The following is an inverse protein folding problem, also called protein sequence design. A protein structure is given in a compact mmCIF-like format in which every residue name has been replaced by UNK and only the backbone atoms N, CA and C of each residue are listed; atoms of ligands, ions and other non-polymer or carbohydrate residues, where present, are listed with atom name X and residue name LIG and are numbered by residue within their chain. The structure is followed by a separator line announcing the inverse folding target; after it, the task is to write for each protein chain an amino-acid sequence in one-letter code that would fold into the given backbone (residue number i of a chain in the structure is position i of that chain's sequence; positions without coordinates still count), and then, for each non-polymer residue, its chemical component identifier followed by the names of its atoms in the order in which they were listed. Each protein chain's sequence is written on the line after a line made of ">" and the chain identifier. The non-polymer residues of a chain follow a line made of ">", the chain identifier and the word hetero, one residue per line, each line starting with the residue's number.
data_IF_492544992285
#
_entry.id   IF_492544992285
#
_cell.length_a   1.000
_cell.length_b   1.000
_cell.length_c   1.000
_cell.angle_alpha   90.00
_cell.angle_beta   90.00
_cell.angle_gamma   90.00
#
_symmetry.space_group_name_H-M   'P 1'
#
loop_
_entity.id
_entity.type
_entity.pdbx_description
1 polymer ?
#
# COMPACT_ATOMS: atom_id res chain seq x y z
N UNK A 1 5.47 -0.96 -17.64
CA UNK A 1 5.95 0.01 -17.07
C UNK A 1 5.01 1.04 -16.70
N UNK A 2 5.20 1.73 -15.81
CA UNK A 2 3.75 2.86 -15.63
C UNK A 2 4.25 4.14 -15.49
N UNK A 3 3.84 4.64 -16.52
CA UNK A 3 3.65 6.17 -16.64
C UNK A 3 4.35 6.74 -14.82
N UNK A 4 4.88 7.80 -15.42
CA UNK A 4 5.43 8.31 -13.98
C UNK A 4 4.64 9.26 -13.27
N UNK A 5 3.60 9.70 -13.99
CA UNK A 5 2.59 10.40 -13.63
C UNK A 5 1.77 9.61 -12.40
N UNK A 6 1.08 8.10 -13.38
CA UNK A 6 0.74 7.02 -12.19
C UNK A 6 1.26 6.76 -11.10
N UNK A 7 2.68 6.31 -11.42
CA UNK A 7 3.60 6.05 -10.57
C UNK A 7 3.79 6.93 -9.06
N UNK A 8 3.80 8.41 -9.49
CA UNK A 8 3.39 9.20 -8.53
C UNK A 8 2.47 9.17 -7.58
N UNK A 9 1.54 9.09 -8.50
CA UNK A 9 0.26 9.13 -7.44
C UNK A 9 -0.19 8.04 -6.83
N UNK A 10 0.30 6.31 -7.24
CA UNK A 10 0.31 5.21 -6.35
C UNK A 10 1.26 5.52 -5.12
N UNK A 11 2.49 6.29 -5.49
CA UNK A 11 3.15 6.66 -4.14
C UNK A 11 3.03 7.70 -3.16
N UNK A 12 1.84 7.77 -3.49
CA UNK A 12 1.58 9.30 -2.76
C UNK A 12 0.35 8.43 -1.33
N UNK A 13 0.13 6.79 -1.57
CA UNK A 13 -0.14 6.62 -0.75
C UNK A 13 0.84 6.03 0.48
N UNK A 14 1.82 5.65 0.08
CA UNK A 14 2.93 5.22 0.95
C UNK A 14 2.43 3.90 1.70
N UNK A 15 2.08 3.09 0.81
CA UNK A 15 1.69 1.56 0.92
C UNK A 15 2.87 0.76 1.04
N UNK A 16 4.28 0.57 1.04
CA UNK A 16 5.58 0.31 1.49
C UNK A 16 5.90 0.84 2.82
N UNK A 17 6.24 1.83 3.19
CA UNK A 17 6.18 2.98 4.43
C UNK A 17 5.32 2.16 5.37
N UNK A 18 3.89 2.05 5.26
CA UNK A 18 2.96 1.10 5.98
C UNK A 18 3.40 0.10 6.38
N UNK A 19 3.60 -0.46 5.41
CA UNK A 19 3.77 -1.82 5.45
C UNK A 19 4.96 -2.27 6.55
N UNK A 20 5.90 -1.75 6.47
CA UNK A 20 7.06 -1.66 6.79
C UNK A 20 6.70 -1.12 8.93
N UNK A 21 6.14 -0.06 8.66
CA UNK A 21 5.35 0.43 9.89
C UNK A 21 4.85 -0.60 11.01
N UNK A 22 3.74 -1.54 9.97
CA UNK A 22 3.47 -2.14 10.85
C UNK A 22 4.36 -4.08 11.28
N UNK A 23 5.25 -4.09 10.05
CA UNK A 23 6.34 -5.15 10.43
C UNK A 23 6.63 -4.87 11.64
N UNK A 24 7.40 -3.39 11.69
CA UNK A 24 8.44 -2.94 13.15
C UNK A 24 7.25 -2.89 14.11
N UNK A 25 6.20 -2.54 14.21
CA UNK A 25 5.35 -2.81 15.03
C UNK A 25 5.49 -3.96 15.43
N UNK A 26 5.04 -5.13 15.10
CA UNK A 26 5.13 -6.01 15.18
C UNK A 26 6.26 -7.04 15.40
N UNK A 27 7.04 -6.25 15.37
CA UNK A 27 8.64 -6.70 15.63
C UNK A 27 9.09 -8.06 14.93
N UNK A 28 8.67 -7.86 14.11
CA UNK A 28 8.99 -9.07 12.85
C UNK A 28 9.99 -8.59 12.00
N UNK A 29 10.21 -9.70 11.60
CA UNK A 29 11.42 -9.36 10.28
C UNK A 29 10.80 -9.65 8.62
N UNK A 30 11.58 -9.53 8.05
CA UNK A 30 11.39 -9.52 6.44
C UNK A 30 11.04 -11.37 6.49
N UNK A 31 12.34 -12.06 6.84
CA UNK A 31 11.78 -13.48 7.00
C UNK A 31 10.67 -14.19 7.05
N UNK A 32 10.19 -13.84 8.51
CA UNK A 32 9.23 -14.03 9.34
C UNK A 32 7.84 -13.24 8.39
N UNK A 33 8.15 -12.30 7.85
CA UNK A 33 6.83 -11.88 7.49
C UNK A 33 6.57 -12.79 5.64
N UNK A 34 7.93 -12.86 5.60
CA UNK A 34 7.49 -13.57 4.19
C UNK A 34 7.17 -14.57 4.78
N UNK A 35 7.34 -16.00 5.55
CA UNK A 35 7.07 -17.08 5.63
C UNK A 35 5.03 -17.10 5.98
N UNK A 36 4.68 -15.88 6.66
CA UNK A 36 3.21 -15.74 6.89
C UNK A 36 2.51 -15.46 5.67
N UNK A 37 3.18 -14.40 4.27
CA UNK A 37 2.79 -14.42 3.50
C UNK A 37 3.09 -15.21 1.95
N UNK A 38 4.04 -15.84 2.19
CA UNK A 38 4.11 -16.94 1.04
C UNK A 38 4.78 -15.88 -0.13
N UNK A 39 5.83 -15.23 0.81
CA UNK A 39 6.47 -14.16 -0.67
C UNK A 39 7.78 -14.14 0.04
N UNK A 40 8.38 -13.48 -0.62
CA UNK A 40 9.89 -13.62 -0.49
C UNK A 40 10.34 -12.45 0.15
N UNK A 41 11.51 -12.53 1.13
CA UNK A 41 12.11 -11.33 1.57
C UNK A 41 12.98 -10.25 0.78
N UNK A 42 13.26 -10.90 -0.31
CA UNK A 42 13.34 -9.97 -1.38
C UNK A 42 12.69 -8.89 -1.89
N UNK A 43 11.31 -9.60 -2.48
CA UNK A 43 10.30 -8.90 -2.48
C UNK A 43 9.79 -8.22 -2.07
N UNK A 44 9.18 -8.37 -0.57
CA UNK A 44 8.77 -7.74 0.55
C UNK A 44 9.75 -6.59 0.61
N UNK A 45 11.23 -6.36 0.83
CA UNK A 45 11.70 -5.12 1.00
C UNK A 45 11.55 -4.04 -0.01
N UNK A 46 11.64 -5.17 -1.69
CA UNK A 46 11.63 -4.02 -2.54
C UNK A 46 9.99 -3.22 -2.27
N UNK A 47 8.86 -4.04 -1.72
CA UNK A 47 7.97 -3.37 -1.43
C UNK A 47 7.64 -2.31 -0.68
N UNK A 48 8.24 -2.41 0.29
CA UNK A 48 8.73 -1.78 1.27
C UNK A 48 9.31 -0.58 0.82
N UNK A 49 10.29 -0.52 0.61
CA UNK A 49 11.00 0.73 -0.39
C UNK A 49 10.27 1.50 -1.81
N UNK A 50 9.18 1.40 -1.62
CA UNK A 50 8.65 1.89 -2.88
C UNK A 50 9.09 1.41 -3.60
N UNK A 51 10.00 0.50 -4.56
CA UNK A 51 10.30 0.16 -5.83
C UNK A 51 9.18 -1.07 -5.89
N UNK A 52 8.69 -1.80 -5.94
CA UNK A 52 7.81 -2.34 -6.49
C UNK A 52 6.35 -1.98 -6.24
N UNK A 53 4.89 -2.08 -6.56
CA UNK A 53 3.83 -1.69 -6.06
C UNK A 53 3.29 -3.13 -6.10
N UNK A 54 2.70 -3.14 -5.13
CA UNK A 54 2.16 -4.97 -5.17
C UNK A 54 0.74 -4.87 -5.86
N UNK A 55 0.69 -6.17 -6.00
CA UNK A 55 -1.19 -6.57 -6.81
C UNK A 55 -2.17 -6.63 -5.78
N UNK A 56 -3.25 -6.84 -5.96
CA UNK A 56 -3.97 -6.78 -4.95
C UNK A 56 -4.00 -7.73 -4.34
N UNK A 57 -3.74 -9.22 -5.25
CA UNK A 57 -3.97 -10.20 -3.96
C UNK A 57 -2.52 -10.25 -2.55
N UNK A 58 -1.70 -9.74 -3.85
CA UNK A 58 -0.51 -9.75 -2.63
C UNK A 58 -0.74 -8.83 -1.44
N UNK A 59 -0.77 -7.43 -1.86
CA UNK A 59 -1.55 -6.77 -0.56
C UNK A 59 -2.51 -7.59 0.13
N UNK A 60 -3.87 -8.11 -0.23
CA UNK A 60 -4.42 -8.67 0.74
C UNK A 60 -3.93 -9.49 1.56
N UNK A 61 -2.74 -10.15 1.07
CA UNK A 61 -2.14 -11.13 1.98
C UNK A 61 -1.48 -10.85 3.09
N UNK A 62 -0.94 -9.54 3.04
CA UNK A 62 -0.01 -8.89 3.85
C UNK A 62 -1.33 -8.39 4.83
N UNK A 63 -2.23 -7.54 4.63
CA UNK A 63 -3.41 -7.14 5.06
C UNK A 63 -3.74 -8.62 5.83
N UNK A 64 -3.62 -9.35 5.96
CA UNK A 64 -4.81 -10.47 6.14
C UNK A 64 -3.23 -10.87 7.74
N UNK A 65 -2.34 -10.98 7.27
CA UNK A 65 -1.49 -10.88 8.24
C UNK A 65 -1.02 -9.72 9.30
N UNK A 66 -1.61 -8.68 9.22
CA UNK A 66 -1.60 -8.05 10.55
C UNK A 66 -2.57 -7.69 10.54
N UNK A 67 -3.85 -8.40 10.21
CA UNK A 67 -5.05 -7.94 10.70
C UNK A 67 -5.83 -6.52 10.40
N UNK A 68 -5.87 -5.81 9.13
CA UNK A 68 -5.91 -4.86 8.76
C UNK A 68 -6.57 -4.90 7.73
N UNK A 69 -7.56 -4.19 6.87
CA UNK A 69 -8.16 -4.02 5.88
C UNK A 69 -7.75 -3.47 4.93
N UNK A 70 -8.00 -3.79 3.35
CA UNK A 70 -7.04 -3.03 2.59
C UNK A 70 -7.16 -1.79 2.42
N UNK A 71 -8.35 -1.27 3.08
CA UNK A 71 -8.27 0.44 3.22
C UNK A 71 -7.69 0.61 4.23
N UNK A 72 -6.58 0.15 5.13
CA UNK A 72 -5.63 0.94 5.65
C UNK A 72 -4.62 1.30 4.71
N UNK A 73 -4.42 0.91 3.84
CA UNK A 73 -3.41 1.20 3.06
C UNK A 73 -3.77 2.19 2.42
N UNK A 74 -5.09 2.32 1.51
CA UNK A 74 -5.12 3.73 0.92
C UNK A 74 -5.75 5.04 1.85
N UNK A 75 -5.87 4.77 2.84
CA UNK A 75 -6.45 5.61 4.13
C UNK A 75 -5.79 6.84 4.26
N UNK A 76 -5.39 8.10 4.43
CA UNK A 76 -4.62 9.10 4.45
C UNK A 76 -3.83 9.63 3.55
N UNK A 77 -4.67 9.01 2.65
CA UNK A 77 -3.90 9.87 1.02
C UNK A 77 -4.48 11.32 1.22
N UNK A 78 -3.61 11.92 0.32
CA UNK A 78 -4.01 13.16 0.31
C UNK A 78 -5.13 13.23 -0.08
N UNK A 79 -5.90 14.03 -0.11
CA UNK A 79 -6.74 14.40 -1.07
C UNK A 79 -6.22 14.70 -2.15
N UNK A 80 -5.61 14.12 -2.87
CA UNK A 80 -4.99 15.36 -3.78
C UNK A 80 -6.26 15.31 -4.57
N UNK A 81 -6.05 16.41 -5.28
CA UNK A 81 -7.06 16.65 -6.68
C UNK A 81 -7.11 15.87 -7.78
N UNK A 82 -6.55 14.93 -7.68
CA UNK A 82 -6.19 14.15 -8.40
C UNK A 82 -8.03 13.44 -8.54
N UNK A 83 -8.88 13.52 -7.71
CA UNK A 83 -9.93 12.64 -7.87
C UNK A 83 -10.84 13.76 -7.74
N UNK A 84 -9.97 15.12 -7.20
CA UNK A 84 -11.31 15.85 -7.07
C UNK A 84 -11.86 16.02 -7.67
N UNK A 85 -11.95 15.84 -8.97
CA UNK A 85 -12.67 16.03 -9.83
C UNK A 85 -14.15 16.31 -9.21
N UNK A 86 -14.27 15.88 -8.42
CA UNK A 86 -15.43 15.86 -8.43
C UNK A 86 -15.64 16.34 -7.29
N UNK A 87 -15.83 16.69 -6.60
CA UNK A 87 -16.13 17.03 -5.71
C UNK A 87 -16.38 17.28 -5.28
N UNK A 88 -16.99 17.67 -4.98
CA UNK A 88 -17.59 17.87 -4.74
C UNK A 88 -18.17 17.79 -4.93
N UNK A 89 -18.25 18.18 -5.11
CA UNK A 89 -19.07 17.63 -5.19
C UNK A 89 -19.49 16.67 -5.21
N UNK A 90 -19.31 17.02 -6.14
CA UNK A 90 -19.59 16.42 -5.96
C UNK A 90 -20.13 15.73 -6.16
N UNK A 91 -20.03 15.74 -6.02
CA UNK A 91 -20.63 15.24 -5.07
C UNK A 91 -21.57 14.66 -5.63
N UNK A 92 -21.69 14.80 -5.92
CA UNK A 92 -22.24 14.67 -6.53
C UNK A 92 -23.05 13.55 -6.57
N UNK A 93 -23.57 13.85 -6.52
CA UNK A 93 -23.61 13.50 -6.10
C UNK A 93 -24.34 13.03 -6.39
N UNK A 94 -24.79 13.00 -6.76
CA UNK A 94 -24.88 12.22 -6.88
C UNK A 94 -25.97 11.59 -6.40
#
# INVERSE_FOLDING_TARGET
>A
MLSKTLQNGLNDYGIGAKIRALRLKKKIGLVDLGKHTGLSPALLSKIERGRLFPTLPTLLRIALVFGVGLEYFFAGAREKPLVAVTRKSQRVEL
#
